data_IF_015268295974
#
_entry.id   IF_015268295974
#
_cell.length_a   1.000
_cell.length_b   1.000
_cell.length_c   1.000
_cell.angle_alpha   90.00
_cell.angle_beta   90.00
_cell.angle_gamma   90.00
#
_symmetry.space_group_name_H-M   'P 1'
#
loop_
_entity.id
_entity.type
_entity.pdbx_description
1 polymer ?
#
# COMPACT_ATOMS: atom_id res chain seq x y z
N UNK A 1 -22.92 -9.01 6.33
CA UNK A 1 -22.13 -8.24 6.91
C UNK A 1 -21.44 -7.01 5.97
N UNK A 2 -21.56 -6.00 6.79
CA UNK A 2 -20.95 -4.45 5.94
C UNK A 2 -19.72 -4.47 6.46
N UNK A 3 -18.76 -3.88 5.48
CA UNK A 3 -17.72 -3.02 5.82
C UNK A 3 -17.55 -2.04 6.77
N UNK A 4 -16.42 -2.37 7.85
CA UNK A 4 -16.45 -1.23 8.63
C UNK A 4 -15.03 -0.36 8.66
N UNK A 5 -15.11 0.44 7.93
CA UNK A 5 -13.81 1.63 7.48
C UNK A 5 -14.18 2.67 8.70
N UNK A 6 -14.73 3.02 9.20
CA UNK A 6 -15.65 4.20 10.54
C UNK A 6 -14.47 4.53 11.51
N UNK A 7 -14.21 2.95 11.94
CA UNK A 7 -12.68 2.81 13.11
C UNK A 7 -11.75 2.99 12.99
N UNK A 8 -11.41 3.23 11.57
CA UNK A 8 -9.64 3.31 11.39
C UNK A 8 -9.72 4.69 10.14
N UNK A 9 -10.91 5.74 10.01
CA UNK A 9 -11.18 6.27 9.07
C UNK A 9 -10.50 7.35 8.74
N UNK A 10 -9.76 8.42 9.75
CA UNK A 10 -8.81 8.75 9.80
C UNK A 10 -7.59 8.54 9.02
N UNK A 11 -7.05 7.24 9.20
CA UNK A 11 -5.70 6.35 9.35
C UNK A 11 -5.96 6.43 7.80
N UNK A 12 -7.33 5.78 7.22
CA UNK A 12 -7.82 5.42 6.33
C UNK A 12 -7.27 6.29 4.81
N UNK A 13 -8.02 7.71 5.52
CA UNK A 13 -8.42 8.60 5.02
C UNK A 13 -6.76 9.03 4.03
N UNK A 14 -5.99 9.18 5.08
CA UNK A 14 -4.59 9.69 5.77
C UNK A 14 -3.78 8.74 4.45
N UNK A 15 -3.61 7.80 4.33
CA UNK A 15 -2.98 6.88 3.68
C UNK A 15 -3.31 6.81 2.20
N UNK A 16 -4.64 7.10 2.13
CA UNK A 16 -5.78 7.03 1.00
C UNK A 16 -4.84 8.27 0.39
N UNK A 17 -5.12 9.73 1.11
CA UNK A 17 -4.50 10.92 0.63
C UNK A 17 -2.82 11.41 -0.26
N UNK A 18 -1.65 10.37 0.99
CA UNK A 18 -0.61 9.68 0.29
C UNK A 18 -0.23 9.11 -0.94
N UNK A 19 -1.40 8.11 -1.27
CA UNK A 19 -0.99 7.45 -2.67
C UNK A 19 -1.79 7.87 -3.72
N UNK A 20 -2.50 8.77 -3.22
CA UNK A 20 -3.23 9.86 -4.54
C UNK A 20 -2.37 11.08 -4.36
N UNK A 21 -2.07 11.57 -4.20
CA UNK A 21 -0.83 12.76 -4.23
C UNK A 21 0.24 12.44 -5.10
N UNK A 22 0.21 12.67 -6.25
CA UNK A 22 0.90 12.06 -7.15
C UNK A 22 2.38 12.83 -7.39
N UNK A 23 2.62 13.65 -6.35
CA UNK A 23 3.80 14.34 -6.06
C UNK A 23 5.19 14.04 -6.19
N UNK A 24 5.20 12.72 -5.49
CA UNK A 24 6.95 11.51 -5.19
C UNK A 24 6.57 10.26 -5.46
N UNK A 25 6.94 9.28 -6.41
CA UNK A 25 7.26 8.15 -7.01
C UNK A 25 5.59 6.91 -6.34
N UNK A 26 6.55 5.97 -7.66
CA UNK A 26 5.10 5.18 -6.73
C UNK A 26 5.31 4.54 -5.30
N UNK A 27 3.87 5.93 -5.30
CA UNK A 27 3.49 5.35 -3.51
C UNK A 27 2.26 3.81 -3.62
N UNK A 28 2.45 3.16 -2.71
CA UNK A 28 1.71 1.88 -2.23
C UNK A 28 1.02 1.75 -1.17
N UNK A 29 -0.34 1.25 -1.17
CA UNK A 29 -1.13 1.01 0.40
C UNK A 29 -2.02 -0.07 0.49
N UNK A 30 -2.09 -1.09 1.33
CA UNK A 30 -2.49 -2.66 0.94
C UNK A 30 -3.15 -2.21 2.83
N UNK A 31 -4.85 -2.51 2.59
CA UNK A 31 -5.70 -2.72 3.54
C UNK A 31 -6.00 -3.95 3.87
N UNK A 32 -6.06 -3.72 5.53
CA UNK A 32 -6.10 -5.43 5.59
C UNK A 32 -7.56 -5.19 6.85
N UNK A 33 -8.28 -6.24 7.12
CA UNK A 33 -9.28 -6.72 7.96
C UNK A 33 -8.32 -6.78 9.69
N UNK A 34 -8.75 -6.62 10.40
CA UNK A 34 -8.71 -6.69 12.05
C UNK A 34 -9.04 -8.08 12.19
N UNK A 35 -7.95 -8.93 12.21
CA UNK A 35 -8.03 -10.05 13.07
C UNK A 35 -9.45 -10.73 12.08
N UNK A 36 -10.22 -11.56 12.81
CA UNK A 36 -11.37 -12.20 11.81
C UNK A 36 -12.98 -11.39 12.18
N UNK A 37 -12.65 -10.52 12.05
CA UNK A 37 -13.86 -8.65 11.76
C UNK A 37 -14.00 -8.76 10.60
N UNK A 38 -15.16 -7.29 10.68
CA UNK A 38 -15.18 -7.00 9.60
C UNK A 38 -14.68 -5.31 9.72
N UNK A 39 -13.90 -5.38 10.90
CA UNK A 39 -12.91 -3.57 10.37
C UNK A 39 -12.03 -3.72 9.96
N UNK A 40 -11.83 -2.38 8.87
CA UNK A 40 -10.34 -2.23 7.96
C UNK A 40 -9.46 -1.56 8.72
N UNK A 41 -8.20 -1.75 8.86
CA UNK A 41 -7.06 -1.14 9.17
C UNK A 41 -6.60 -1.11 8.17
N UNK A 42 -5.15 -0.15 7.99
CA UNK A 42 -4.23 0.44 7.56
C UNK A 42 -3.14 -1.10 7.84
N UNK A 43 -2.64 -2.14 6.26
CA UNK A 43 -2.07 -3.34 6.60
C UNK A 43 -0.67 -3.24 6.88
N UNK A 44 0.35 -2.66 4.98
CA UNK A 44 1.43 -2.15 4.45
C UNK A 44 1.41 -0.78 3.45
N UNK A 45 2.30 -0.03 3.82
CA UNK A 45 2.79 0.36 2.71
C UNK A 45 3.89 0.90 2.11
N UNK A 46 4.21 1.60 1.34
CA UNK A 46 5.57 1.76 0.77
C UNK A 46 5.58 2.47 -0.25
N UNK A 47 6.86 2.99 -0.70
CA UNK A 47 7.20 4.09 -1.67
C UNK A 47 8.65 3.06 -2.48
N UNK A 48 8.66 3.33 -3.98
CA UNK A 48 9.31 2.57 -5.11
C UNK A 48 9.10 0.94 -5.09
N UNK A 49 8.04 0.93 -5.74
CA UNK A 49 8.55 -0.99 -6.03
C UNK A 49 9.50 -1.30 -6.52
N UNK A 50 10.60 -1.48 -6.01
CA UNK A 50 11.51 -2.41 -6.64
C UNK A 50 11.34 -3.37 -6.76
N UNK A 51 11.27 -3.84 -8.51
CA UNK A 51 11.39 -5.49 -8.66
C UNK A 51 12.90 -5.65 -8.78
N UNK A 52 12.83 -6.50 -8.01
CA UNK A 52 14.51 -7.30 -7.63
C UNK A 52 13.75 -8.51 -8.87
N UNK A 53 14.24 -7.81 -10.15
CA UNK A 53 14.80 -8.91 -11.08
C UNK A 53 16.04 -9.02 -11.03
N UNK A 54 16.68 -9.91 -10.59
CA UNK A 54 17.91 -10.15 -10.81
C UNK A 54 18.39 -10.45 -12.27
N UNK A 55 18.98 -9.04 -13.22
CA UNK A 55 19.52 -9.06 -14.47
C UNK A 55 20.98 -9.37 -14.27
N UNK A 56 21.43 -10.34 -14.44
CA UNK A 56 22.66 -10.71 -14.02
C UNK A 56 23.56 -9.92 -15.33
N UNK A 57 24.72 -9.41 -15.41
CA UNK A 57 25.52 -8.96 -16.32
C UNK A 57 25.63 -9.34 -17.38
N UNK A 58 24.33 -8.62 -18.49
CA UNK A 58 24.73 -8.98 -19.61
C UNK A 58 26.25 -8.57 -20.53
N UNK A 59 27.11 -9.39 -20.52
CA UNK A 59 28.14 -9.31 -21.31
C UNK A 59 27.98 -9.22 -23.28
N UNK A 60 28.04 -8.60 -23.50
CA UNK A 60 27.93 -7.96 -24.79
C UNK A 60 29.26 -8.09 -25.28
N UNK A 61 29.71 -9.75 -26.45
CA UNK A 61 30.39 -9.82 -27.22
C UNK A 61 30.76 -8.79 -28.33
#
# INVERSE_FOLDING_TARGET
MTLNYHAHGKQIEESYRRVSDDSEGDKWVIYDYEGNSNTLRVGEEGREFYFVGYYGPIHLN
#
